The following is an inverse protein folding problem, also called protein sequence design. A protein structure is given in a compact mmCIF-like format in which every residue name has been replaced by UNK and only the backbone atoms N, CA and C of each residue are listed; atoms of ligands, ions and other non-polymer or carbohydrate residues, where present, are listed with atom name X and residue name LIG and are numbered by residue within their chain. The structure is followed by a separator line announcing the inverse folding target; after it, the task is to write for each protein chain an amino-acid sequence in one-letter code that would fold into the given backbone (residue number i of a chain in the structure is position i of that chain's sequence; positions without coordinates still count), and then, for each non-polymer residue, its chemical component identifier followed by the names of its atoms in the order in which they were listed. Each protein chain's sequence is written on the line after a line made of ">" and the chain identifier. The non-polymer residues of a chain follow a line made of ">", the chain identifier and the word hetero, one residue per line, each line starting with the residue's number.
data_IF_403809751169
#
_entry.id   IF_403809751169
#
_cell.length_a   1.000
_cell.length_b   1.000
_cell.length_c   1.000
_cell.angle_alpha   90.00
_cell.angle_beta   90.00
_cell.angle_gamma   90.00
#
_symmetry.space_group_name_H-M   'P 1'
#
loop_
_entity.id
_entity.type
_entity.pdbx_description
1 polymer ?
#
# COMPACT_ATOMS: atom_id res chain seq x y z
N UNK A 1 35.57 -21.37 19.06
CA UNK A 1 34.86 -20.68 17.50
C UNK A 1 34.23 -19.17 18.03
N UNK A 2 34.68 -18.27 18.45
CA UNK A 2 34.37 -16.76 18.59
C UNK A 2 34.09 -16.48 17.30
N UNK A 3 32.70 -15.95 17.05
CA UNK A 3 32.28 -15.04 16.38
C UNK A 3 32.60 -13.28 16.90
N UNK A 4 33.48 -13.28 16.12
CA UNK A 4 33.39 -11.43 15.76
C UNK A 4 32.75 -10.95 15.41
N UNK A 5 31.90 -10.02 15.84
CA UNK A 5 31.10 -9.17 15.05
C UNK A 5 31.56 -8.32 14.58
N UNK A 6 31.42 -8.04 13.05
CA UNK A 6 32.29 -6.87 12.42
C UNK A 6 31.13 -5.78 12.27
N UNK A 7 31.34 -4.13 12.73
CA UNK A 7 30.76 -3.14 13.01
C UNK A 7 29.77 -2.70 11.65
N UNK A 8 30.69 -3.24 10.20
CA UNK A 8 29.95 -2.97 9.07
C UNK A 8 28.94 -4.10 8.92
N UNK A 9 28.57 -5.22 8.85
CA UNK A 9 27.69 -6.11 8.50
C UNK A 9 26.44 -5.65 9.38
N UNK A 10 26.78 -5.37 10.81
CA UNK A 10 25.70 -5.15 11.26
C UNK A 10 24.71 -3.88 10.80
N UNK A 11 25.21 -2.90 10.61
CA UNK A 11 25.39 -1.50 9.74
C UNK A 11 24.32 -2.05 8.60
N UNK A 12 24.78 -2.38 7.46
CA UNK A 12 24.26 -3.09 6.53
C UNK A 12 23.11 -3.71 6.69
N UNK A 13 23.02 -4.74 7.80
CA UNK A 13 21.53 -5.90 8.41
C UNK A 13 20.67 -4.79 8.48
N UNK A 14 20.73 -3.74 9.53
CA UNK A 14 19.99 -2.66 10.16
C UNK A 14 19.37 -1.68 8.84
N UNK A 15 20.21 -1.09 8.14
CA UNK A 15 19.75 -0.91 6.70
C UNK A 15 18.66 -1.92 5.78
N UNK A 16 19.07 -2.86 5.51
CA UNK A 16 18.16 -3.51 4.75
C UNK A 16 17.13 -4.02 5.48
N UNK A 17 16.70 -4.52 6.96
CA UNK A 17 15.73 -4.78 7.70
C UNK A 17 15.02 -2.67 7.84
N UNK A 18 15.69 -1.72 7.64
CA UNK A 18 14.82 -0.62 7.76
C UNK A 18 14.25 -0.39 6.33
N UNK A 19 14.77 -0.81 5.29
CA UNK A 19 14.06 -0.30 4.00
C UNK A 19 12.91 -2.07 4.14
N UNK A 20 13.13 -3.29 4.05
CA UNK A 20 12.25 -4.02 4.41
C UNK A 20 10.60 -3.43 4.85
N UNK A 21 11.01 -2.71 6.37
CA UNK A 21 10.03 -2.69 7.27
C UNK A 21 9.17 -1.11 6.52
N UNK A 22 10.19 -0.44 6.02
CA UNK A 22 9.52 0.98 4.96
C UNK A 22 8.86 0.08 3.44
N UNK A 23 9.02 -0.73 3.51
CA UNK A 23 8.39 -1.19 2.20
C UNK A 23 7.32 -1.55 2.43
N UNK A 24 7.34 -2.72 3.61
CA UNK A 24 5.90 -3.24 3.90
C UNK A 24 5.22 -2.22 4.14
N UNK A 25 5.62 -1.10 5.25
CA UNK A 25 4.57 -0.10 5.28
C UNK A 25 3.81 0.88 4.68
N UNK A 26 4.86 1.03 3.57
CA UNK A 26 4.49 1.72 2.28
C UNK A 26 3.38 0.91 1.14
N UNK A 27 3.53 -0.73 1.47
CA UNK A 27 3.05 -1.29 0.89
C UNK A 27 0.97 -1.40 1.42
N UNK A 28 1.33 -1.53 2.28
CA UNK A 28 0.14 -1.53 3.58
C UNK A 28 -0.65 0.01 3.73
N UNK A 29 -0.21 0.64 3.05
CA UNK A 29 -0.81 1.85 3.30
C UNK A 29 -1.60 2.14 1.74
N UNK A 30 -1.03 1.62 0.42
CA UNK A 30 -1.30 1.79 -0.67
C UNK A 30 -2.72 0.98 -0.51
N UNK A 31 -2.27 -0.54 0.11
CA UNK A 31 -3.76 -1.36 0.46
C UNK A 31 -4.95 -0.40 1.13
N UNK A 32 -4.09 -0.03 1.86
CA UNK A 32 -5.46 0.95 2.87
C UNK A 32 -5.93 1.85 1.78
N UNK A 33 -5.11 2.66 0.91
CA UNK A 33 -5.80 3.60 0.26
C UNK A 33 -6.70 3.03 -0.65
N UNK A 34 -6.24 2.41 -1.54
CA UNK A 34 -7.04 1.47 -2.56
C UNK A 34 -8.30 0.82 -2.16
N UNK A 35 -8.20 0.23 -0.89
CA UNK A 35 -9.03 -0.38 -0.05
C UNK A 35 -10.20 0.75 0.44
N UNK A 36 -10.08 2.10 0.69
CA UNK A 36 -10.84 3.02 1.23
C UNK A 36 -11.30 3.60 -0.19
N UNK A 37 -11.00 3.61 -1.20
CA UNK A 37 -11.14 4.21 -2.28
C UNK A 37 -12.13 3.37 -3.49
N UNK A 38 -11.82 1.91 -3.19
CA UNK A 38 -13.09 1.30 -3.85
C UNK A 38 -14.21 0.88 -2.85
N UNK A 39 -14.07 1.50 -1.52
CA UNK A 39 -15.61 1.40 -0.52
C UNK A 39 -14.87 0.32 0.17
N UNK A 40 -14.19 -0.79 0.14
CA UNK A 40 -14.10 -1.63 1.30
C UNK A 40 -13.84 -1.20 2.70
N UNK A 41 -13.44 -0.34 2.47
CA UNK A 41 -12.59 -0.01 3.90
C UNK A 41 -13.80 1.72 4.68
N UNK A 42 -14.98 2.36 3.72
CA UNK A 42 -15.18 3.36 3.68
C UNK A 42 -16.70 3.28 3.35
N UNK A 43 -17.75 4.05 4.03
CA UNK A 43 -19.40 3.77 3.46
C UNK A 43 -19.08 5.58 2.52
N UNK A 44 -18.44 6.27 2.78
CA UNK A 44 -18.01 7.33 1.72
C UNK A 44 -17.59 6.88 0.96
N UNK A 45 -16.55 6.32 0.78
CA UNK A 45 -15.64 5.43 -0.12
C UNK A 45 -16.39 4.55 -0.98
N UNK A 46 -17.58 4.45 -0.83
CA UNK A 46 -18.42 3.04 -1.34
C UNK A 46 -19.26 4.18 -2.16
N UNK A 47 -19.93 4.72 -1.44
CA UNK A 47 -20.71 5.56 -2.02
C UNK A 47 -20.33 6.62 -3.58
N UNK A 48 -18.67 7.09 -3.03
CA UNK A 48 -17.89 7.63 -3.83
C UNK A 48 -17.54 6.89 -5.26
N UNK A 49 -17.39 5.04 -4.73
CA UNK A 49 -16.81 4.64 -5.99
C UNK A 49 -18.21 4.19 -6.37
N UNK A 50 -19.25 4.10 -6.11
CA UNK A 50 -20.46 3.85 -6.91
C UNK A 50 -20.88 5.38 -7.75
N UNK A 51 -20.81 6.04 -7.29
CA UNK A 51 -21.00 7.37 -8.20
C UNK A 51 -19.65 7.48 -9.60
N UNK A 52 -18.70 7.17 -9.43
CA UNK A 52 -17.81 7.51 -10.29
C UNK A 52 -17.73 6.52 -11.36
N UNK A 53 -18.48 5.12 -10.44
CA UNK A 53 -18.64 4.10 -11.81
C UNK A 53 -20.07 4.55 -12.58
N UNK A 54 -20.89 4.94 -12.42
CA UNK A 54 -21.85 5.20 -12.63
C UNK A 54 -21.71 6.24 -13.88
N UNK A 55 -21.15 7.46 -13.56
CA UNK A 55 -20.41 8.53 -13.88
C UNK A 55 -20.08 8.21 -15.33
N UNK A 56 -19.21 6.83 -15.29
CA UNK A 56 -18.28 6.58 -16.45
C UNK A 56 -19.47 6.09 -17.35
N UNK A 57 -20.44 5.00 -16.54
CA UNK A 57 -21.63 4.71 -17.69
C UNK A 57 -22.44 5.68 -18.46
N UNK A 58 -22.51 6.67 -17.61
CA UNK A 58 -23.66 8.22 -18.04
C UNK A 58 -22.54 8.50 -19.40
N UNK A 59 -21.21 8.79 -19.17
CA UNK A 59 -20.83 9.39 -19.89
C UNK A 59 -20.29 8.03 -21.39
N UNK A 60 -20.70 7.13 -21.40
CA UNK A 60 -20.78 6.06 -22.73
C UNK A 60 -18.78 5.53 -22.43
N UNK A 61 -18.32 5.63 -21.31
CA UNK A 61 -16.88 5.18 -21.30
C UNK A 61 -17.23 4.04 -20.99
N UNK A 62 -16.14 2.69 -21.21
CA UNK A 62 -16.05 1.33 -21.15
C UNK A 62 -15.96 1.17 -19.37
N UNK A 63 -16.14 -0.18 -18.91
CA UNK A 63 -15.82 -0.31 -17.78
C UNK A 63 -15.36 -1.56 -17.09
N UNK A 64 -15.56 -2.05 -18.28
CA UNK A 64 -14.62 -3.52 -18.20
C UNK A 64 -13.69 -3.17 -19.42
#
# INVERSE_FOLDING_TARGET
>A
MAFVASPSRATESIGSMLMLVGAVLLALLTLYLVGFDQGALSRSGLYLHELMHDGRHLLGLPCH
#
